data_IF_659028287265
#
_entry.id   IF_659028287265
#
_cell.length_a   1.000
_cell.length_b   1.000
_cell.length_c   1.000
_cell.angle_alpha   90.00
_cell.angle_beta   90.00
_cell.angle_gamma   90.00
#
_symmetry.space_group_name_H-M   'P 1'
#
loop_
_entity.id
_entity.type
_entity.pdbx_description
1 polymer ?
#
# COMPACT_ATOMS: atom_id res chain seq x y z
N UNK A 1 10.24 11.67 12.02
CA UNK A 1 10.47 10.38 12.29
C UNK A 1 10.28 9.24 10.78
N UNK A 2 10.96 8.66 9.81
CA UNK A 2 10.29 7.72 9.12
C UNK A 2 11.09 6.59 9.78
N UNK A 3 10.11 5.66 10.35
CA UNK A 3 10.53 4.27 10.62
C UNK A 3 10.39 3.44 9.75
N UNK A 4 9.68 3.49 8.97
CA UNK A 4 9.36 1.91 8.40
C UNK A 4 8.65 2.51 7.16
N UNK A 5 8.79 1.68 6.28
CA UNK A 5 7.92 2.06 4.67
C UNK A 5 7.46 0.50 4.57
N UNK A 6 6.24 0.40 3.67
CA UNK A 6 5.32 -0.26 2.94
C UNK A 6 5.46 -0.13 1.72
N UNK A 7 5.49 -0.87 0.64
CA UNK A 7 4.85 -1.41 -0.97
C UNK A 7 4.53 -2.14 -0.94
N UNK A 8 3.14 -2.46 -1.00
CA UNK A 8 2.14 -3.07 -2.15
C UNK A 8 1.86 -2.97 -3.75
N UNK A 9 2.41 -4.10 -4.34
CA UNK A 9 2.24 -3.31 -5.63
C UNK A 9 0.90 -4.13 -6.92
N UNK A 10 0.74 -4.09 -7.31
CA UNK A 10 -0.63 -4.45 -7.83
C UNK A 10 -1.27 -4.10 -8.94
N UNK A 11 -1.94 -4.74 -10.20
CA UNK A 11 -2.40 -5.14 -11.31
C UNK A 11 -3.93 -4.79 -11.03
N UNK A 12 -4.54 -3.57 -11.70
CA UNK A 12 -5.84 -3.35 -12.02
C UNK A 12 -6.48 -4.09 -13.28
N UNK A 13 -8.12 -4.70 -12.77
CA UNK A 13 -7.96 -5.63 -14.04
C UNK A 13 -8.79 -3.97 -15.01
N UNK A 14 -8.79 -5.02 -15.89
CA UNK A 14 -8.74 -4.05 -17.26
C UNK A 14 -10.18 -3.35 -17.31
N UNK A 15 -10.22 -2.11 -17.09
CA UNK A 15 -10.81 -0.81 -17.34
C UNK A 15 -11.29 -0.51 -16.02
N UNK A 16 -10.96 -1.23 -14.76
CA UNK A 16 -11.23 -1.31 -13.60
C UNK A 16 -10.12 -0.16 -12.53
N UNK A 17 -9.28 0.64 -13.75
CA UNK A 17 -8.33 1.35 -12.23
C UNK A 17 -9.06 2.50 -11.84
N UNK A 18 -10.23 3.00 -12.56
CA UNK A 18 -10.44 4.17 -11.76
C UNK A 18 -11.63 3.41 -10.63
N UNK A 19 -12.27 2.61 -10.81
CA UNK A 19 -13.18 1.91 -9.43
C UNK A 19 -12.40 1.87 -8.30
N UNK A 20 -11.25 1.50 -8.48
CA UNK A 20 -10.15 0.71 -7.80
C UNK A 20 -9.51 2.25 -6.95
N UNK A 21 -9.04 3.06 -7.64
CA UNK A 21 -9.07 4.18 -7.27
C UNK A 21 -9.81 5.15 -6.17
N UNK A 22 -11.13 5.06 -6.76
CA UNK A 22 -12.40 5.52 -6.13
C UNK A 22 -12.66 4.43 -4.55
N UNK A 23 -12.53 3.15 -4.53
CA UNK A 23 -12.58 2.12 -3.67
C UNK A 23 -11.24 2.23 -2.64
N UNK A 24 -10.43 2.86 -2.98
CA UNK A 24 -9.02 3.14 -1.98
C UNK A 24 -9.27 4.80 -1.49
N UNK A 25 -10.03 5.65 -2.00
CA UNK A 25 -10.16 6.68 -1.79
C UNK A 25 -11.01 6.53 -0.55
N UNK A 26 -12.36 5.76 -1.02
CA UNK A 26 -13.51 5.65 0.09
C UNK A 26 -12.88 4.88 1.36
N UNK A 27 -12.05 4.37 1.75
CA UNK A 27 -11.29 3.26 2.10
C UNK A 27 -10.49 4.10 3.37
N UNK A 28 -9.95 4.62 2.68
CA UNK A 28 -9.04 5.99 3.60
C UNK A 28 -9.83 6.74 3.99
N UNK A 29 -10.66 7.56 3.20
CA UNK A 29 -11.95 8.17 4.82
C UNK A 29 -12.46 7.61 5.30
N UNK A 30 -13.19 6.35 5.88
CA UNK A 30 -13.81 5.73 6.76
C UNK A 30 -12.72 5.09 7.68
N UNK A 31 -11.38 4.79 7.17
CA UNK A 31 -10.36 4.22 7.90
C UNK A 31 -8.81 4.99 7.86
N UNK A 32 -9.07 6.48 8.10
CA UNK A 32 -7.96 7.03 8.06
C UNK A 32 -6.54 6.25 9.01
N UNK A 33 -5.18 6.60 8.04
CA UNK A 33 -4.17 6.11 8.53
C UNK A 33 -3.54 6.85 9.24
N UNK A 34 -2.90 6.53 10.61
CA UNK A 34 -1.61 7.29 11.48
C UNK A 34 -0.59 7.24 10.57
N UNK A 35 -0.06 7.86 9.70
CA UNK A 35 1.13 7.78 8.76
C UNK A 35 1.79 9.15 8.47
N UNK A 36 2.90 9.12 7.67
CA UNK A 36 3.50 10.23 7.38
C UNK A 36 2.45 10.52 5.73
N UNK A 37 2.78 9.21 5.37
CA UNK A 37 2.20 9.19 3.97
C UNK A 37 1.40 8.52 3.41
N UNK A 38 0.36 7.85 2.82
CA UNK A 38 -0.24 6.34 1.83
C UNK A 38 -0.93 7.34 0.58
N UNK A 39 -0.23 6.75 -0.19
CA UNK A 39 -0.49 7.43 -1.57
C UNK A 39 0.00 5.94 -2.49
N UNK A 40 -1.24 6.43 -3.53
CA UNK A 40 -0.61 5.22 -5.40
C UNK A 40 0.04 5.86 -6.03
N UNK A 41 0.91 4.93 -6.10
CA UNK A 41 2.21 5.59 -7.55
C UNK A 41 1.38 4.60 -9.10
N UNK A 42 1.82 5.50 -10.03
CA UNK A 42 1.89 4.57 -11.34
C UNK A 42 3.17 4.11 -11.30
N UNK A 43 3.33 2.94 -12.16
CA UNK A 43 4.82 2.32 -12.25
C UNK A 43 4.92 1.99 -13.44
N UNK A 44 3.85 2.41 -13.89
CA UNK A 44 3.66 1.96 -15.90
C UNK A 44 3.18 0.64 -15.94
N UNK A 45 3.12 0.63 -17.43
CA UNK A 45 2.41 -1.38 -17.94
C UNK A 45 1.41 -1.39 -17.23
N UNK A 46 0.37 -0.52 -16.59
CA UNK A 46 -0.69 -0.76 -15.96
C UNK A 46 -0.49 -1.33 -14.52
N UNK A 47 0.89 -1.37 -13.91
CA UNK A 47 1.16 -1.58 -12.64
C UNK A 47 1.01 -0.66 -11.84
N UNK A 48 0.70 -0.59 -10.58
CA UNK A 48 0.59 0.68 -9.40
C UNK A 48 0.78 -0.13 -8.67
N UNK A 49 1.50 0.99 -7.23
CA UNK A 49 1.57 0.37 -5.80
C UNK A 49 1.52 1.45 -4.91
N UNK A 50 0.62 0.72 -4.03
CA UNK A 50 0.30 1.84 -2.87
C UNK A 50 1.46 1.84 -1.53
N UNK A 51 2.08 2.98 -1.39
CA UNK A 51 3.39 3.43 -0.89
C UNK A 51 2.61 3.57 0.73
N UNK A 52 3.12 3.21 1.68
CA UNK A 52 2.91 3.53 3.27
C UNK A 52 4.12 4.01 3.69
N UNK A 53 4.04 5.08 4.34
CA UNK A 53 5.53 5.84 5.29
C UNK A 53 5.06 6.14 6.30
N UNK A 54 5.42 5.53 7.28
CA UNK A 54 4.92 5.17 8.47
C UNK A 54 6.21 6.21 9.92
N UNK A 55 5.57 6.38 11.06
CA UNK A 55 6.38 7.42 12.15
C UNK A 55 7.08 6.14 12.55
N UNK A 56 6.85 4.69 12.85
CA UNK A 56 7.63 3.69 13.34
C UNK A 56 6.69 2.13 13.11
N UNK A 57 7.50 1.50 13.09
CA UNK A 57 7.45 -0.17 13.19
C UNK A 57 6.39 -0.83 13.94
N UNK A 58 6.09 -0.21 14.60
CA UNK A 58 4.77 -0.30 15.92
C UNK A 58 3.61 0.50 15.08
N UNK A 59 3.55 1.60 14.13
CA UNK A 59 2.50 2.62 13.45
C UNK A 59 2.20 1.25 12.86
N UNK A 60 2.80 0.52 12.08
CA UNK A 60 2.54 -0.37 10.79
C UNK A 60 2.05 -1.20 10.94
N UNK A 61 2.54 -1.98 12.36
CA UNK A 61 2.15 -3.33 13.16
C UNK A 61 0.43 -2.87 12.92
N UNK A 62 0.16 -1.82 13.82
CA UNK A 62 -1.26 -1.47 14.06
C UNK A 62 -2.35 -1.51 12.73
N UNK A 63 -1.79 -0.82 12.06
CA UNK A 63 -2.14 -1.13 10.83
C UNK A 63 -2.75 -2.46 10.09
N UNK A 64 -1.68 -2.97 10.18
CA UNK A 64 -2.07 -4.49 9.90
C UNK A 64 -2.78 -5.57 10.64
N UNK A 65 -2.92 -4.95 12.07
CA UNK A 65 -3.99 -5.76 12.30
C UNK A 65 -5.10 -5.33 12.78
N UNK A 66 -5.66 -4.61 11.77
CA UNK A 66 -7.09 -4.34 11.52
C UNK A 66 -8.04 -5.14 11.21
N UNK A 67 -8.77 -5.26 11.37
CA UNK A 67 -9.45 -6.35 10.75
C UNK A 67 -10.26 -6.42 9.63
N UNK A 68 -10.15 -4.89 9.07
CA UNK A 68 -10.43 -4.43 7.57
C UNK A 68 -9.36 -4.01 7.08
N UNK A 69 -8.40 -4.33 6.37
CA UNK A 69 -7.69 -4.04 5.64
C UNK A 69 -7.63 -3.61 4.32
N UNK A 70 -7.26 -2.39 3.88
CA UNK A 70 -7.16 -1.86 2.41
C UNK A 70 -6.81 -3.11 1.47
N UNK A 71 -6.02 -4.13 1.68
CA UNK A 71 -5.90 -4.93 0.45
C UNK A 71 -7.12 -6.17 0.46
N UNK A 72 -7.60 -6.12 1.31
CA UNK A 72 -8.93 -6.94 1.15
C UNK A 72 -9.88 -6.03 0.55
N UNK A 73 -10.37 -4.78 0.42
CA UNK A 73 -10.86 -3.86 0.36
C UNK A 73 -10.56 -3.85 -1.34
N UNK A 74 -9.72 -3.52 -1.84
CA UNK A 74 -8.89 -3.95 -3.04
C UNK A 74 -8.86 -5.08 -4.37
N UNK A 75 -8.76 -5.99 -2.87
CA UNK A 75 -8.87 -7.38 -4.18
C UNK A 75 -9.51 -7.55 -5.42
N UNK A 76 -10.88 -7.25 -5.05
CA UNK A 76 -12.26 -7.37 -6.42
C UNK A 76 -11.23 -6.76 -7.26
N UNK A 77 -11.08 -5.68 -7.96
CA UNK A 77 -10.67 -4.84 -8.51
C UNK A 77 -9.45 -5.10 -9.20
N UNK A 78 -8.36 -6.46 -8.60
CA UNK A 78 -7.01 -6.38 -9.42
C UNK A 78 -6.97 -7.69 -9.67
N UNK A 79 -5.84 -7.51 -10.95
CA UNK A 79 -5.72 -9.17 -11.51
C UNK A 79 -4.78 -9.85 -10.70
N UNK A 80 -4.53 -11.21 -10.70
CA UNK A 80 -3.72 -11.99 -10.11
C UNK A 80 -2.42 -11.51 -10.67
N UNK A 81 -1.47 -11.83 -10.31
CA UNK A 81 0.40 -12.26 -11.01
C UNK A 81 0.18 -13.47 -11.48
N UNK A 82 1.36 -14.06 -12.04
CA UNK A 82 1.16 -15.05 -12.97
C UNK A 82 1.55 -16.70 -11.39
N UNK A 83 2.25 -15.74 -10.41
CA UNK A 83 1.94 -16.65 -9.12
C UNK A 83 0.74 -16.69 -7.99
N UNK A 84 -0.34 -15.89 -8.58
CA UNK A 84 -1.51 -16.49 -8.41
C UNK A 84 -1.66 -15.44 -7.04
N UNK A 85 -0.92 -14.54 -6.69
CA UNK A 85 -0.89 -13.95 -5.89
C UNK A 85 -1.51 -12.41 -6.42
N UNK A 86 -2.93 -11.80 -5.64
CA UNK A 86 -3.27 -9.96 -6.09
C UNK A 86 -1.98 -8.85 -5.86
N UNK A 87 -1.26 -9.19 -5.01
CA UNK A 87 -0.70 -8.03 -4.85
C UNK A 87 1.13 -8.97 -4.08
N UNK A 88 2.26 -7.92 -4.57
CA UNK A 88 3.87 -8.13 -4.29
C UNK A 88 3.89 -7.40 -3.57
N UNK A 89 3.82 -7.62 -2.44
CA UNK A 89 4.75 -6.63 -0.84
C UNK A 89 5.61 -6.73 -0.30
N UNK A 90 6.38 -5.53 -0.03
CA UNK A 90 7.53 -5.54 0.62
C UNK A 90 7.54 -3.93 1.39
N UNK A 91 8.18 -4.57 2.47
CA UNK A 91 8.40 -3.69 3.59
C UNK A 91 9.55 -3.81 4.66
N UNK A 92 9.84 -2.45 4.92
CA UNK A 92 11.38 -3.05 6.14
C UNK A 92 11.42 -1.37 6.85
N UNK A 93 12.14 -1.59 8.55
CA UNK A 93 12.36 -0.43 9.24
C UNK A 93 13.77 0.25 8.04
N UNK A 94 14.05 1.70 8.38
CA UNK A 94 14.28 2.58 7.83
C UNK A 94 15.81 2.55 8.13
N UNK A 95 16.65 2.21 7.52
CA UNK A 95 18.13 2.37 7.98
C UNK A 95 18.86 3.57 8.22
N UNK A 96 18.82 4.38 9.27
CA UNK A 96 19.91 5.62 9.06
C UNK A 96 21.17 5.66 8.36
N UNK A 97 21.74 6.01 7.67
CA UNK A 97 22.83 6.29 6.75
C UNK A 97 23.56 7.41 7.11
N UNK A 98 22.63 8.09 7.89
CA UNK A 98 23.00 9.68 7.92
C UNK A 98 24.69 9.54 8.16
N UNK A 99 25.22 9.12 9.43
CA UNK A 99 26.88 8.75 9.41
C UNK A 99 27.55 8.38 8.11
N UNK A 100 27.08 8.15 7.00
CA UNK A 100 27.98 7.42 5.69
C UNK A 100 27.40 8.68 4.81
N UNK A 101 26.80 9.47 4.76
CA UNK A 101 26.78 10.78 4.08
C UNK A 101 27.91 11.77 4.40
#
# INVERSE_FOLDING_TARGET
MVGMINCMKFRPKAGQAEDLFKAYAEYVRDYPFDDILHKIIDLGDGEFALIGVHHSVDSFIDIMNRDNRVSQTLREYVEPYEDGESFHSFSGPVVNCDDYL
#
